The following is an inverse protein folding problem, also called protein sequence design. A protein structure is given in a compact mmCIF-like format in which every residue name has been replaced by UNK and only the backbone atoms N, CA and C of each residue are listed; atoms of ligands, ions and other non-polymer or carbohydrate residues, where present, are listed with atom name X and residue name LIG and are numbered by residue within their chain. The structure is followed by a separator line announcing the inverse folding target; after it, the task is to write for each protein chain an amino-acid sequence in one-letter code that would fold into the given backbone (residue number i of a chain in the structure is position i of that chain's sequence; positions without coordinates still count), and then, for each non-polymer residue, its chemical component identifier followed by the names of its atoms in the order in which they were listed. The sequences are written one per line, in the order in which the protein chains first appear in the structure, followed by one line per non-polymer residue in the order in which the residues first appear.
data_IF_571807750995
#
_entry.id   IF_571807750995
#
_cell.length_a   1.000
_cell.length_b   1.000
_cell.length_c   1.000
_cell.angle_alpha   90.00
_cell.angle_beta   90.00
_cell.angle_gamma   90.00
#
_symmetry.space_group_name_H-M   'P 1'
#
loop_
_entity.id
_entity.type
_entity.pdbx_description
1 polymer ?
#
# COMPACT_ATOMS: atom_id res chain seq x y z
N UNK A 1 -31.89 -34.24 0.11
CA UNK A 1 -30.27 -33.52 0.00
C UNK A 1 -30.68 -32.49 -1.38
N UNK A 2 -30.83 -32.76 -2.49
CA UNK A 2 -30.67 -32.11 -3.65
C UNK A 2 -31.44 -30.78 -3.68
N UNK A 3 -32.44 -31.25 -3.11
CA UNK A 3 -34.05 -30.04 -3.26
C UNK A 3 -33.91 -28.93 -2.01
N UNK A 4 -32.77 -29.29 -1.00
CA UNK A 4 -32.77 -27.84 0.04
C UNK A 4 -31.50 -27.12 0.08
N UNK A 5 -30.63 -27.68 -1.61
CA UNK A 5 -29.71 -26.92 -1.68
C UNK A 5 -30.13 -25.37 -2.60
N UNK A 6 -29.82 -24.07 -2.59
CA UNK A 6 -30.09 -22.91 -3.13
C UNK A 6 -29.73 -23.26 -4.55
N UNK A 7 -30.68 -23.10 -5.36
CA UNK A 7 -30.74 -23.28 -6.90
C UNK A 7 -29.16 -22.51 -7.67
N UNK A 8 -29.14 -21.61 -6.83
CA UNK A 8 -27.47 -20.43 -7.10
C UNK A 8 -26.41 -20.79 -7.05
N UNK A 9 -26.44 -21.70 -5.64
CA UNK A 9 -25.57 -21.56 -4.45
C UNK A 9 -23.83 -22.29 -5.38
N UNK A 10 -24.06 -23.34 -6.44
CA UNK A 10 -23.33 -24.01 -7.28
C UNK A 10 -22.34 -22.95 -8.57
N UNK A 11 -23.81 -22.49 -8.83
CA UNK A 11 -23.34 -21.13 -9.85
C UNK A 11 -22.43 -20.43 -9.65
N UNK A 12 -22.65 -19.73 -8.49
CA UNK A 12 -22.23 -18.64 -7.85
C UNK A 12 -20.84 -19.25 -7.50
N UNK A 13 -20.52 -20.26 -7.12
CA UNK A 13 -19.33 -21.40 -6.82
C UNK A 13 -18.46 -21.60 -7.59
N UNK A 14 -19.16 -21.87 -8.70
CA UNK A 14 -18.06 -22.14 -10.00
C UNK A 14 -18.01 -20.66 -10.91
N UNK A 15 -18.35 -19.86 -10.66
CA UNK A 15 -18.58 -18.37 -11.17
C UNK A 15 -17.09 -17.71 -10.34
N UNK A 16 -17.24 -17.69 -9.19
CA UNK A 16 -16.29 -17.55 -8.01
C UNK A 16 -14.64 -17.80 -7.84
N UNK A 17 -14.96 -19.30 -8.02
CA UNK A 17 -13.87 -20.25 -8.12
C UNK A 17 -12.83 -19.95 -9.62
N UNK A 18 -13.42 -20.01 -10.88
CA UNK A 18 -13.14 -19.39 -11.95
C UNK A 18 -12.14 -18.36 -12.07
N UNK A 19 -12.95 -17.31 -11.63
CA UNK A 19 -12.54 -15.93 -11.71
C UNK A 19 -10.96 -15.96 -10.83
N UNK A 20 -11.28 -16.92 -9.58
CA UNK A 20 -10.37 -16.65 -8.40
C UNK A 20 -9.13 -17.29 -9.16
N UNK A 21 -9.02 -18.57 -10.08
CA UNK A 21 -8.21 -19.06 -10.83
C UNK A 21 -7.39 -18.47 -11.38
N UNK A 22 -7.85 -17.85 -12.47
CA UNK A 22 -7.29 -16.29 -12.92
C UNK A 22 -6.66 -15.74 -12.35
N UNK A 23 -7.31 -15.33 -11.22
CA UNK A 23 -6.51 -13.92 -10.47
C UNK A 23 -5.13 -14.77 -9.49
N UNK A 24 -5.04 -16.08 -9.56
CA UNK A 24 -3.84 -16.69 -8.88
C UNK A 24 -2.96 -16.89 -9.98
N UNK A 25 -3.87 -17.26 -11.43
CA UNK A 25 -2.55 -17.55 -12.38
C UNK A 25 -1.72 -16.04 -12.70
N UNK A 26 -2.49 -15.12 -12.75
CA UNK A 26 -1.71 -13.60 -12.96
C UNK A 26 -0.68 -13.33 -11.45
N UNK A 27 -1.45 -13.19 -10.10
CA UNK A 27 -0.28 -13.08 -9.88
C UNK A 27 1.09 -14.32 -9.68
N UNK A 28 0.77 -15.24 -9.90
CA UNK A 28 1.76 -16.60 -10.12
C UNK A 28 2.61 -16.10 -10.96
N UNK A 29 2.77 -15.42 -12.28
CA UNK A 29 3.17 -15.16 -13.50
C UNK A 29 5.10 -13.64 -13.22
N UNK A 30 4.13 -13.38 -12.03
CA UNK A 30 5.47 -12.65 -11.86
C UNK A 30 6.00 -13.00 -10.76
N UNK A 31 7.24 -12.50 -10.12
CA UNK A 31 8.29 -12.94 -8.86
C UNK A 31 7.46 -11.62 -7.88
N UNK A 32 7.23 -10.67 -8.46
CA UNK A 32 6.80 -9.46 -7.34
C UNK A 32 4.98 -10.02 -6.76
N UNK A 33 4.28 -10.84 -7.58
CA UNK A 33 2.98 -11.22 -7.37
C UNK A 33 3.17 -12.21 -6.62
N UNK A 34 4.35 -13.26 -6.65
CA UNK A 34 4.44 -14.39 -5.80
C UNK A 34 4.38 -13.58 -4.55
N UNK A 35 5.33 -12.79 -4.02
CA UNK A 35 6.11 -12.45 -2.86
C UNK A 35 4.89 -11.57 -2.14
N UNK A 36 4.14 -11.04 -3.34
CA UNK A 36 2.98 -9.97 -2.63
C UNK A 36 1.48 -11.25 -2.09
N UNK A 37 1.06 -11.70 -2.79
CA UNK A 37 0.11 -13.34 -2.24
C UNK A 37 0.58 -13.98 -1.33
N UNK A 38 2.20 -14.45 -1.24
CA UNK A 38 2.83 -15.33 0.07
C UNK A 38 2.59 -13.84 1.12
N UNK A 39 2.58 -12.71 1.17
CA UNK A 39 3.20 -11.71 2.65
C UNK A 39 1.46 -12.11 2.72
N UNK A 40 0.35 -11.65 1.92
CA UNK A 40 -0.79 -11.75 2.23
C UNK A 40 -1.77 -12.80 2.59
N UNK A 41 -0.99 -14.33 2.20
CA UNK A 41 -1.41 -14.98 2.47
C UNK A 41 -0.84 -15.48 3.90
N UNK A 42 0.11 -15.03 4.54
CA UNK A 42 0.73 -15.43 5.96
C UNK A 42 0.14 -14.00 6.76
N UNK A 43 0.00 -13.10 6.00
CA UNK A 43 -0.82 -11.57 7.15
C UNK A 43 -2.02 -12.59 7.39
N UNK A 44 -3.26 -13.03 6.45
CA UNK A 44 -4.55 -13.44 7.32
C UNK A 44 -4.58 -15.02 7.81
N UNK A 45 -3.25 -15.69 7.32
CA UNK A 45 -3.31 -16.91 8.20
C UNK A 45 -2.64 -16.68 9.83
N UNK A 46 -2.19 -15.61 9.93
CA UNK A 46 -1.68 -15.05 11.52
C UNK A 46 -2.87 -14.61 11.81
N UNK A 47 -3.62 -13.69 11.29
CA UNK A 47 -4.82 -12.62 11.86
C UNK A 47 -5.85 -13.99 12.75
N UNK A 48 -6.37 -14.98 11.02
CA UNK A 48 -6.73 -15.84 11.66
C UNK A 48 -6.67 -16.85 12.81
N UNK A 49 -5.51 -17.35 12.90
CA UNK A 49 -4.49 -17.68 14.06
C UNK A 49 -4.63 -17.05 15.00
N UNK A 50 -4.22 -15.70 15.57
CA UNK A 50 -4.72 -14.87 16.78
C UNK A 50 -6.08 -15.16 17.10
N UNK A 51 -6.98 -14.46 16.41
CA UNK A 51 -8.82 -14.85 16.13
C UNK A 51 -9.03 -15.99 16.95
N UNK A 52 -8.34 -16.99 16.14
CA UNK A 52 -8.31 -18.39 16.73
C UNK A 52 -8.42 -18.48 18.42
N UNK A 53 -6.89 -18.22 18.92
CA UNK A 53 -6.47 -17.97 20.02
C UNK A 53 -7.02 -17.47 20.70
N UNK A 54 -7.75 -16.44 20.44
CA UNK A 54 -8.32 -15.10 21.28
C UNK A 54 -9.42 -16.37 22.22
N UNK A 55 -10.10 -16.78 20.84
CA UNK A 55 -12.00 -17.63 21.28
C UNK A 55 -11.08 -18.46 21.89
N UNK A 56 -10.48 -19.49 21.52
CA UNK A 56 -10.14 -20.35 22.72
C UNK A 56 -9.57 -20.41 24.35
N UNK A 57 -8.82 -18.84 24.81
CA UNK A 57 -8.59 -18.91 25.53
C UNK A 57 -9.65 -17.98 26.38
N UNK A 58 -10.39 -17.41 26.19
CA UNK A 58 -11.36 -16.16 26.30
C UNK A 58 -13.07 -17.85 26.53
N UNK A 59 -13.36 -18.30 25.64
CA UNK A 59 -14.62 -18.56 25.43
C UNK A 59 -14.45 -20.22 26.40
N UNK A 60 -16.05 -20.29 26.92
CA UNK A 60 -16.56 -21.60 27.60
C UNK A 60 -16.65 -22.88 26.47
N UNK A 61 -15.43 -23.52 26.33
CA UNK A 61 -16.07 -24.37 25.59
C UNK A 61 -17.04 -25.48 26.07
N UNK A 62 -18.05 -26.29 24.96
CA UNK A 62 -19.05 -27.00 25.56
C UNK A 62 -18.78 -28.48 26.11
N UNK A 63 -19.12 -28.97 27.17
CA UNK A 63 -18.60 -30.83 27.03
C UNK A 63 -19.80 -31.17 28.09
N UNK A 64 -19.88 -32.64 28.33
CA UNK A 64 -20.64 -33.22 29.00
C UNK A 64 -20.65 -32.36 30.61
N UNK A 65 -19.92 -32.11 31.08
CA UNK A 65 -19.59 -31.62 32.09
C UNK A 65 -20.11 -29.92 31.86
N UNK A 66 -20.15 -29.18 30.84
CA UNK A 66 -20.16 -28.04 31.01
C UNK A 66 -21.24 -27.56 30.05
N UNK A 67 -22.91 -27.22 29.80
CA UNK A 67 -23.72 -26.96 29.27
C UNK A 67 -23.95 -28.68 28.60
N UNK A 68 -24.64 -29.41 29.80
CA UNK A 68 -24.81 -30.87 29.25
C UNK A 68 -26.16 -31.04 28.48
N UNK A 69 -27.13 -29.97 28.35
CA UNK A 69 -27.79 -30.38 27.18
C UNK A 69 -27.93 -29.54 26.20
N UNK A 70 -26.95 -28.05 26.17
CA UNK A 70 -26.74 -28.37 24.86
C UNK A 70 -25.25 -28.78 24.42
N UNK A 71 -24.49 -29.44 24.63
CA UNK A 71 -24.10 -30.53 24.37
C UNK A 71 -24.42 -31.87 23.80
N UNK A 72 -25.88 -32.55 24.32
CA UNK A 72 -26.50 -33.45 23.40
C UNK A 72 -26.73 -32.73 22.34
N UNK A 73 -27.49 -31.46 22.82
CA UNK A 73 -29.08 -30.85 21.12
C UNK A 73 -27.72 -31.18 19.95
N UNK A 74 -26.05 -30.46 20.15
CA UNK A 74 -25.46 -30.51 19.01
C UNK A 74 -24.68 -32.00 18.79
N UNK A 75 -24.71 -33.07 19.48
CA UNK A 75 -24.21 -34.20 19.85
C UNK A 75 -25.76 -35.05 18.33
N UNK A 76 -26.87 -34.81 18.81
CA UNK A 76 -27.93 -35.34 18.17
C UNK A 76 -27.81 -34.50 16.79
N UNK A 77 -27.91 -33.24 16.80
CA UNK A 77 -27.93 -32.84 15.49
C UNK A 77 -26.63 -32.97 14.55
N UNK A 78 -25.38 -33.39 15.11
CA UNK A 78 -24.11 -33.95 14.29
C UNK A 78 -24.55 -35.48 13.96
N UNK A 79 -25.47 -36.18 14.53
CA UNK A 79 -25.99 -37.47 14.70
C UNK A 79 -26.54 -37.36 13.05
N UNK A 80 -27.96 -36.59 13.03
CA UNK A 80 -28.84 -36.41 12.22
C UNK A 80 -28.68 -36.05 10.88
N UNK A 81 -27.43 -35.01 11.11
CA UNK A 81 -26.62 -34.19 9.81
C UNK A 81 -25.74 -34.84 9.35
N UNK A 82 -25.22 -36.43 9.77
CA UNK A 82 -24.28 -37.38 9.69
C UNK A 82 -22.77 -36.52 9.33
N UNK A 83 -22.82 -35.64 10.14
CA UNK A 83 -21.56 -35.26 10.36
C UNK A 83 -20.05 -36.38 10.96
N UNK A 84 -18.89 -36.19 9.99
CA UNK A 84 -17.99 -36.93 9.97
C UNK A 84 -17.48 -36.98 11.72
N UNK A 85 -17.73 -35.58 12.41
CA UNK A 85 -16.88 -35.66 13.72
C UNK A 85 -17.90 -34.79 14.28
N UNK A 86 -18.09 -34.24 15.84
CA UNK A 86 -18.90 -33.29 16.34
C UNK A 86 -17.64 -31.91 16.47
N UNK A 87 -18.06 -31.00 15.94
CA UNK A 87 -16.79 -29.50 15.70
C UNK A 87 -16.84 -29.45 17.82
N UNK A 88 -15.91 -28.51 17.63
CA UNK A 88 -15.48 -27.80 19.13
C UNK A 88 -16.53 -26.69 18.79
N UNK A 89 -17.50 -26.76 19.93
CA UNK A 89 -18.30 -25.76 20.12
C UNK A 89 -17.94 -25.03 21.52
N UNK A 90 -18.08 -23.05 21.18
CA UNK A 90 -17.77 -22.44 22.23
C UNK A 90 -18.88 -21.26 22.62
N UNK A 91 -19.12 -21.07 23.72
CA UNK A 91 -20.16 -19.90 24.38
C UNK A 91 -18.76 -18.64 24.37
N UNK A 92 -19.48 -17.99 24.44
CA UNK A 92 -18.96 -16.03 24.29
C UNK A 92 -19.20 -15.57 24.17
N UNK A 93 -19.01 -14.45 25.58
CA UNK A 93 -19.86 -12.93 26.00
C UNK A 93 -20.34 -11.93 24.37
N UNK A 94 -21.27 -11.31 24.63
CA UNK A 94 -20.85 -10.69 22.60
C UNK A 94 -21.89 -9.30 23.17
N UNK A 95 -21.74 -8.70 24.48
CA UNK A 95 -22.40 -7.47 24.66
C UNK A 95 -23.58 -6.81 23.95
N UNK A 96 -24.35 -7.72 24.07
CA UNK A 96 -25.68 -7.46 23.35
C UNK A 96 -25.79 -8.06 21.98
N UNK A 97 -24.63 -8.50 21.36
CA UNK A 97 -24.97 -8.61 19.88
C UNK A 97 -25.37 -10.11 20.18
N UNK A 98 -26.34 -10.45 19.34
CA UNK A 98 -27.03 -11.90 19.02
C UNK A 98 -26.99 -12.46 17.30
N UNK A 99 -25.78 -13.32 17.56
CA UNK A 99 -24.84 -13.87 16.71
C UNK A 99 -24.46 -15.08 16.62
N UNK A 100 -24.06 -16.19 15.97
CA UNK A 100 -23.23 -17.36 16.08
C UNK A 100 -22.46 -17.23 14.51
N UNK A 101 -21.63 -18.33 15.00
CA UNK A 101 -20.49 -18.51 13.59
C UNK A 101 -19.68 -19.89 13.32
N UNK A 102 -19.56 -20.29 12.37
CA UNK A 102 -19.15 -21.46 12.22
C UNK A 102 -17.47 -20.83 11.58
N UNK A 103 -16.68 -21.92 11.91
CA UNK A 103 -15.21 -21.70 11.54
C UNK A 103 -13.87 -22.93 11.29
N UNK A 104 -13.12 -22.76 11.12
CA UNK A 104 -12.28 -24.04 10.68
C UNK A 104 -10.78 -23.53 10.92
N UNK A 105 -10.56 -23.93 11.85
CA UNK A 105 -8.75 -23.79 11.78
C UNK A 105 -8.13 -25.42 12.13
N UNK A 106 -6.53 -25.43 11.48
CA UNK A 106 -5.73 -26.47 11.35
C UNK A 106 -6.57 -27.44 11.01
N UNK A 107 -7.74 -27.78 10.23
CA UNK A 107 -8.30 -28.99 9.70
C UNK A 107 -9.47 -29.72 11.17
N UNK A 108 -9.38 -28.33 12.01
CA UNK A 108 -10.23 -28.68 13.00
C UNK A 108 -11.55 -27.95 12.88
N UNK A 109 -13.13 -28.19 12.75
CA UNK A 109 -14.34 -27.64 12.95
C UNK A 109 -14.85 -26.39 14.00
N UNK A 110 -15.02 -25.87 14.10
CA UNK A 110 -15.07 -25.16 15.00
C UNK A 110 -16.61 -23.90 15.12
N UNK A 111 -17.57 -24.43 16.13
CA UNK A 111 -18.67 -22.87 16.34
C UNK A 111 -18.38 -22.62 17.77
N UNK A 112 -19.07 -21.42 17.25
CA UNK A 112 -18.76 -20.17 18.29
C UNK A 112 -19.92 -19.31 18.51
N UNK A 113 -20.84 -19.70 19.51
CA UNK A 113 -22.29 -19.33 20.02
C UNK A 113 -22.00 -18.50 20.88
N UNK A 114 -22.98 -17.22 20.95
CA UNK A 114 -22.90 -15.84 21.66
C UNK A 114 -23.57 -16.15 23.00
N UNK A 115 -23.02 -15.93 24.07
CA UNK A 115 -23.99 -15.67 25.71
C UNK A 115 -25.52 -15.54 25.53
N UNK A 116 -26.10 -14.27 24.55
CA UNK A 116 -27.09 -14.07 24.29
C UNK A 116 -28.15 -14.88 23.52
N UNK A 117 -27.34 -15.08 22.47
CA UNK A 117 -28.30 -16.65 21.84
C UNK A 117 -28.44 -18.16 22.36
N UNK A 118 -27.95 -18.18 23.62
CA UNK A 118 -27.62 -19.64 24.31
C UNK A 118 -29.22 -18.73 25.30
N UNK A 119 -29.28 -17.98 25.82
CA UNK A 119 -30.11 -17.22 26.59
C UNK A 119 -31.45 -17.47 26.12
N UNK A 120 -31.44 -18.08 25.17
CA UNK A 120 -33.21 -18.34 24.13
C UNK A 120 -33.29 -19.53 24.62
N UNK A 121 -32.38 -20.26 24.71
CA UNK A 121 -32.80 -21.68 25.85
C UNK A 121 -33.51 -21.49 27.10
N UNK A 122 -33.27 -20.39 27.88
CA UNK A 122 -33.99 -19.97 29.18
C UNK A 122 -35.02 -19.38 29.10
N UNK A 123 -35.46 -19.11 27.74
CA UNK A 123 -36.75 -18.23 27.85
C UNK A 123 -37.77 -18.91 26.82
N UNK A 124 -37.97 -20.44 26.64
CA UNK A 124 -38.91 -21.12 25.99
C UNK A 124 -38.50 -21.33 24.28
N UNK A 125 -36.91 -20.87 24.30
CA UNK A 125 -36.46 -20.65 22.98
C UNK A 125 -35.59 -21.86 22.51
N UNK A 126 -35.73 -22.90 23.17
CA UNK A 126 -34.88 -23.83 22.65
C UNK A 126 -35.30 -24.35 21.05
N UNK A 127 -36.03 -24.66 20.56
CA UNK A 127 -36.03 -25.10 19.34
C UNK A 127 -35.40 -24.11 18.27
N UNK A 128 -35.52 -22.47 18.57
CA UNK A 128 -35.12 -21.34 17.91
C UNK A 128 -33.73 -21.39 17.64
N UNK A 129 -33.26 -22.04 19.17
CA UNK A 129 -31.60 -22.42 19.22
C UNK A 129 -31.22 -23.52 18.60
N UNK A 130 -31.91 -24.70 18.66
CA UNK A 130 -31.86 -25.81 18.35
C UNK A 130 -31.40 -25.61 16.46
N UNK A 131 -32.42 -24.51 15.69
CA UNK A 131 -32.18 -23.95 14.36
C UNK A 131 -30.93 -23.43 13.97
N UNK A 132 -30.31 -21.70 14.80
CA UNK A 132 -29.63 -21.36 15.00
C UNK A 132 -28.01 -22.45 14.90
N UNK A 133 -28.19 -23.43 15.80
CA UNK A 133 -26.65 -24.12 15.90
C UNK A 133 -26.89 -25.08 14.74
N UNK A 134 -27.98 -25.78 14.30
CA UNK A 134 -28.40 -26.55 13.51
C UNK A 134 -27.82 -25.51 11.84
N UNK A 135 -28.01 -24.16 11.75
CA UNK A 135 -27.71 -23.95 10.90
C UNK A 135 -25.87 -23.35 10.72
N UNK A 136 -25.28 -22.98 11.65
CA UNK A 136 -23.68 -23.17 11.85
C UNK A 136 -23.01 -24.33 11.70
N UNK A 137 -23.95 -25.54 11.95
CA UNK A 137 -23.49 -26.51 11.21
C UNK A 137 -23.39 -27.04 9.58
N UNK A 138 -24.87 -26.99 9.20
CA UNK A 138 -25.12 -26.30 7.84
C UNK A 138 -23.73 -26.01 7.12
N UNK A 139 -23.13 -24.92 7.63
CA UNK A 139 -22.13 -24.23 6.90
C UNK A 139 -21.10 -25.22 7.02
N UNK A 140 -20.72 -26.48 8.25
CA UNK A 140 -19.60 -26.69 8.27
C UNK A 140 -19.95 -28.12 7.37
N UNK A 141 -20.72 -28.77 7.40
CA UNK A 141 -21.33 -30.01 6.58
C UNK A 141 -21.38 -29.51 4.96
N UNK A 142 -21.66 -28.39 4.73
CA UNK A 142 -21.15 -27.82 3.01
C UNK A 142 -19.78 -27.34 2.52
N UNK A 143 -19.28 -27.30 3.73
CA UNK A 143 -17.79 -26.64 3.39
C UNK A 143 -17.62 -25.13 2.79
N UNK A 144 -18.87 -24.25 2.96
CA UNK A 144 -18.88 -22.91 3.28
C UNK A 144 -17.50 -22.59 3.63
N UNK A 145 -16.65 -22.78 4.82
CA UNK A 145 -15.57 -21.97 5.06
C UNK A 145 -14.29 -22.14 4.57
N UNK A 146 -14.27 -23.60 3.94
CA UNK A 146 -12.96 -23.98 3.13
C UNK A 146 -13.08 -23.36 1.69
N UNK A 147 -14.37 -23.37 1.23
CA UNK A 147 -14.71 -22.81 -0.20
C UNK A 147 -14.47 -21.25 -0.57
N UNK A 148 -15.29 -20.48 0.88
CA UNK A 148 -14.36 -19.09 0.90
C UNK A 148 -13.24 -18.87 0.98
N UNK A 149 -12.17 -19.61 1.61
CA UNK A 149 -10.62 -19.97 1.74
C UNK A 149 -9.86 -20.09 0.22
N UNK A 150 -10.97 -21.03 -0.64
CA UNK A 150 -10.48 -20.96 -1.70
C UNK A 150 -10.94 -19.76 -3.15
N UNK A 151 -11.80 -18.73 -2.88
CA UNK A 151 -12.18 -18.33 -3.76
C UNK A 151 -11.72 -16.63 -3.23
N UNK A 152 -10.65 -16.68 -2.52
CA UNK A 152 -9.96 -15.54 -1.47
C UNK A 152 -9.88 -14.36 -2.55
N UNK A 153 -9.30 -14.56 -3.80
CA UNK A 153 -9.34 -13.52 -4.41
C UNK A 153 -10.58 -12.34 -5.09
N UNK A 154 -11.40 -13.75 -5.25
CA UNK A 154 -12.42 -12.88 -5.70
C UNK A 154 -13.48 -12.28 -4.54
N UNK A 155 -13.00 -12.42 -3.06
CA UNK A 155 -13.81 -11.52 -2.35
C UNK A 155 -13.12 -9.75 -1.92
N UNK A 156 -11.79 -9.77 -3.12
CA UNK A 156 -11.62 -8.38 -3.48
C UNK A 156 -12.82 -8.30 -4.31
N UNK A 157 -13.59 -8.56 -5.16
CA UNK A 157 -14.42 -8.72 -6.01
C UNK A 157 -15.85 -8.07 -5.61
N UNK A 158 -16.07 -7.00 -5.71
CA UNK A 158 -17.36 -6.54 -5.25
C UNK A 158 -18.62 -7.22 -6.15
N UNK A 159 -19.61 -7.40 -5.42
CA UNK A 159 -20.60 -8.61 -5.50
C UNK A 159 -20.53 -9.93 -5.87
N UNK A 160 -19.29 -10.11 -6.35
CA UNK A 160 -19.26 -11.61 -6.87
C UNK A 160 -19.16 -12.98 -5.84
N UNK A 161 -18.25 -12.39 -4.74
CA UNK A 161 -18.32 -13.22 -3.55
C UNK A 161 -19.37 -12.68 -2.84
N UNK A 162 -20.17 -12.33 -2.41
CA UNK A 162 -21.16 -11.51 -1.97
C UNK A 162 -22.73 -12.34 -2.39
N UNK A 163 -22.53 -12.49 -3.81
CA UNK A 163 -23.73 -13.31 -4.12
C UNK A 163 -23.54 -14.33 -3.90
N UNK A 164 -22.35 -15.47 -3.83
CA UNK A 164 -21.86 -16.62 -3.63
C UNK A 164 -22.48 -16.73 -1.87
N UNK A 165 -22.04 -15.96 -1.03
CA UNK A 165 -22.38 -16.30 0.48
C UNK A 165 -23.58 -16.18 0.61
N UNK A 166 -24.36 -15.16 0.21
CA UNK A 166 -25.77 -15.18 0.03
C UNK A 166 -26.70 -16.25 -0.37
N UNK A 167 -25.79 -16.88 -1.16
CA UNK A 167 -26.69 -18.23 -1.70
C UNK A 167 -25.74 -19.42 -0.99
N UNK A 168 -25.30 -19.49 0.00
CA UNK A 168 -24.79 -20.31 1.03
C UNK A 168 -25.99 -20.31 2.17
N UNK A 169 -25.99 -18.88 2.81
CA UNK A 169 -26.88 -18.38 3.63
C UNK A 169 -28.92 -19.07 3.61
N UNK A 170 -29.07 -18.84 2.67
CA UNK A 170 -30.52 -20.11 2.12
C UNK A 170 -30.43 -21.21 2.26
N UNK A 171 -28.92 -21.90 1.63
CA UNK A 171 -28.83 -23.32 1.80
C UNK A 171 -28.64 -23.67 3.68
N UNK A 172 -28.21 -23.42 4.27
CA UNK A 172 -28.31 -23.53 5.84
C UNK A 172 -29.29 -23.16 6.24
N UNK A 173 -30.14 -22.37 5.89
CA UNK A 173 -31.37 -22.25 6.57
C UNK A 173 -32.02 -23.20 6.02
N UNK A 174 -32.74 -23.89 4.62
CA UNK A 174 -32.91 -24.51 4.24
C UNK A 174 -32.71 -25.62 4.78
N UNK A 175 -31.65 -26.16 4.91
CA UNK A 175 -30.86 -27.58 5.94
C UNK A 175 -31.26 -27.55 7.93
N UNK A 176 -31.26 -26.55 8.03
CA UNK A 176 -31.39 -26.32 9.28
C UNK A 176 -32.90 -26.47 9.88
N UNK A 177 -33.70 -25.78 9.03
CA UNK A 177 -35.38 -26.45 9.00
C UNK A 177 -35.49 -27.56 8.67
N UNK A 178 -34.81 -28.09 8.00
CA UNK A 178 -34.95 -29.07 7.10
C UNK A 178 -34.44 -30.39 8.80
N UNK A 179 -33.20 -30.20 9.18
CA UNK A 179 -32.84 -31.08 10.10
C UNK A 179 -33.52 -30.99 11.41
N UNK A 180 -33.89 -29.46 11.69
CA UNK A 180 -34.54 -29.60 13.56
C UNK A 180 -36.11 -30.12 12.77
N UNK A 181 -36.47 -30.46 12.02
CA UNK A 181 -37.99 -30.95 11.55
C UNK A 181 -39.30 -29.50 11.89
N UNK A 182 -38.51 -28.37 12.13
CA UNK A 182 -39.12 -26.91 12.36
C UNK A 182 -39.22 -25.89 11.91
N UNK A 183 -39.88 -25.84 10.62
CA UNK A 183 -39.54 -24.66 9.84
C UNK A 183 -40.09 -23.26 10.32
N UNK A 184 -41.07 -23.43 11.80
CA UNK A 184 -41.85 -22.58 12.55
C UNK A 184 -40.68 -21.97 13.83
N UNK A 185 -39.65 -22.50 13.96
CA UNK A 185 -38.59 -22.42 15.01
C UNK A 185 -37.57 -21.86 14.02
N UNK A 186 -37.62 -22.10 12.80
CA UNK A 186 -36.35 -21.57 11.74
C UNK A 186 -36.91 -19.88 11.32
N UNK A 187 -37.98 -19.69 11.29
CA UNK A 187 -38.26 -18.27 11.17
C UNK A 187 -38.64 -17.75 12.44
N UNK A 188 -39.03 -17.94 13.60
CA UNK A 188 -38.62 -17.51 14.98
C UNK A 188 -36.97 -16.91 15.49
N UNK A 189 -36.62 -18.15 14.70
CA UNK A 189 -34.75 -18.02 15.14
C UNK A 189 -34.56 -16.61 14.37
N UNK A 190 -34.69 -16.82 13.31
CA UNK A 190 -34.60 -16.11 12.10
C UNK A 190 -34.81 -14.28 12.80
N UNK A 191 -36.36 -14.39 13.16
CA UNK A 191 -36.96 -12.86 13.86
C UNK A 191 -36.26 -12.53 15.17
N UNK A 192 -36.26 -13.59 16.26
CA UNK A 192 -34.78 -13.34 16.84
C UNK A 192 -33.55 -12.23 16.68
N UNK A 193 -33.29 -12.72 15.50
CA UNK A 193 -31.72 -11.97 14.92
C UNK A 193 -32.23 -10.80 14.45
N UNK A 194 -33.70 -10.19 14.08
CA UNK A 194 -33.88 -9.33 13.64
C UNK A 194 -34.34 -8.21 14.90
N UNK A 195 -34.93 -8.67 16.11
CA UNK A 195 -35.84 -8.03 17.33
C UNK A 195 -35.31 -8.36 18.85
N UNK A 196 -34.83 -9.48 18.34
CA UNK A 196 -34.39 -9.83 20.23
C UNK A 196 -35.13 -10.58 20.66
N UNK A 197 -34.06 -11.57 21.38
CA UNK A 197 -34.78 -13.02 22.48
C UNK A 197 -35.97 -12.65 22.83
N UNK A 198 -36.74 -11.37 23.09
CA UNK A 198 -37.78 -10.79 23.78
C UNK A 198 -38.62 -10.28 23.04
N UNK A 199 -38.54 -9.84 21.86
CA UNK A 199 -39.45 -8.80 21.34
C UNK A 199 -40.01 -9.88 19.91
N UNK A 200 -39.35 -11.20 19.66
CA UNK A 200 -39.60 -11.90 18.55
C UNK A 200 -41.20 -12.21 18.57
N UNK A 201 -41.62 -12.76 19.53
CA UNK A 201 -43.22 -12.99 19.41
C UNK A 201 -43.88 -12.09 19.09
N UNK A 202 -43.89 -10.56 19.39
CA UNK A 202 -44.72 -9.54 19.21
C UNK A 202 -44.35 -9.22 17.82
N UNK A 203 -43.82 -9.75 16.93
CA UNK A 203 -43.77 -8.98 15.51
C UNK A 203 -44.64 -9.44 14.57
N UNK A 204 -45.35 -8.88 13.92
CA UNK A 204 -46.33 -9.10 13.08
C UNK A 204 -45.27 -9.36 11.34
N UNK A 205 -45.03 -10.62 11.45
CA UNK A 205 -44.56 -10.76 10.23
C UNK A 205 -44.89 -10.82 8.35
N UNK A 206 -45.69 -11.05 8.52
CA UNK A 206 -46.36 -10.34 7.10
C UNK A 206 -46.52 -9.08 7.06
N UNK A 207 -46.66 -8.30 7.81
CA UNK A 207 -46.41 -6.85 7.56
C UNK A 207 -44.70 -6.46 7.44
N UNK A 208 -44.23 -7.39 8.29
CA UNK A 208 -42.25 -7.13 8.37
C UNK A 208 -41.82 -7.57 7.16
N UNK A 209 -42.75 -8.51 6.20
CA UNK A 209 -42.11 -9.21 5.07
C UNK A 209 -42.49 -8.13 4.22
N UNK A 210 -43.59 -7.56 3.92
CA UNK A 210 -44.76 -7.01 3.68
C UNK A 210 -43.47 -5.29 2.95
N UNK A 211 -43.51 -4.59 4.01
CA UNK A 211 -42.41 -3.09 4.14
C UNK A 211 -41.29 -3.85 3.48
N UNK A 212 -40.52 -4.64 4.13
CA UNK A 212 -39.52 -5.38 3.53
C UNK A 212 -38.89 -5.13 1.47
N UNK A 213 -39.99 -5.72 1.43
CA UNK A 213 -40.48 -5.94 -0.08
C UNK A 213 -40.86 -4.85 -0.62
N UNK A 214 -41.73 -3.73 -0.38
CA UNK A 214 -42.05 -2.36 -1.18
C UNK A 214 -40.95 -1.38 -1.05
N UNK A 215 -39.88 -1.62 -0.01
CA UNK A 215 -38.67 -1.34 0.05
C UNK A 215 -37.47 -1.46 -1.45
N UNK A 216 -37.96 -0.74 -2.50
CA UNK A 216 -37.00 -0.54 -3.93
C UNK A 216 -35.60 0.76 -4.19
N UNK A 217 -35.64 1.13 -3.19
CA UNK A 217 -34.61 2.37 -3.23
C UNK A 217 -33.36 1.86 -3.75
N UNK A 218 -32.77 2.71 -4.51
CA UNK A 218 -31.19 2.27 -5.37
C UNK A 218 -29.89 2.26 -4.08
N UNK A 219 -30.05 2.91 -2.71
CA UNK A 219 -29.05 2.75 -1.77
C UNK A 219 -29.34 0.95 -0.52
N UNK A 220 -31.03 0.76 -0.83
CA UNK A 220 -31.19 -0.65 -0.40
C UNK A 220 -30.66 -1.38 -1.35
N UNK A 221 -31.39 -1.50 -2.55
CA UNK A 221 -30.75 -2.60 -3.29
C UNK A 221 -29.24 -2.85 -3.33
N UNK A 222 -28.28 -1.80 -3.55
CA UNK A 222 -26.66 -1.49 -3.38
C UNK A 222 -26.06 -2.58 -2.09
N UNK A 223 -26.74 -2.02 -0.74
CA UNK A 223 -26.57 -2.33 0.89
C UNK A 223 -27.05 -3.95 0.30
N UNK A 224 -27.90 -4.12 0.16
CA UNK A 224 -28.07 -6.10 0.06
C UNK A 224 -26.92 -6.51 -1.25
N UNK A 225 -27.05 -5.82 -2.56
CA UNK A 225 -25.49 -6.58 -2.94
C UNK A 225 -24.23 -6.25 -2.39
N UNK A 226 -23.77 -5.56 -1.75
CA UNK A 226 -22.58 -5.61 -1.14
C UNK A 226 -22.46 -6.27 0.04
N UNK A 227 -23.71 -6.47 0.87
CA UNK A 227 -23.62 -7.64 1.90
C UNK A 227 -23.56 -9.07 1.91
N UNK A 228 -22.45 -9.66 2.82
CA UNK A 228 -22.43 -11.03 2.79
C UNK A 228 -23.62 -11.94 3.06
N UNK A 229 -24.52 -11.55 3.64
CA UNK A 229 -25.59 -11.67 4.02
C UNK A 229 -27.22 -11.13 3.34
N UNK A 230 -27.90 -12.21 3.06
CA UNK A 230 -29.64 -11.81 2.29
C UNK A 230 -30.14 -11.40 4.07
N UNK A 231 -31.47 -10.19 3.45
CA UNK A 231 -32.16 -9.69 4.28
C UNK A 231 -32.55 -10.99 5.04
N UNK A 232 -33.07 -10.33 6.60
CA UNK A 232 -33.66 -11.63 7.44
C UNK A 232 -35.04 -11.40 7.05
N UNK A 233 -35.96 -10.83 6.13
CA UNK A 233 -37.59 -11.30 5.79
C UNK A 233 -37.35 -11.91 4.19
N UNK A 234 -36.21 -11.87 3.45
CA UNK A 234 -35.97 -12.86 2.08
C UNK A 234 -35.46 -14.00 2.43
N UNK A 235 -34.85 -14.33 3.68
CA UNK A 235 -34.32 -15.44 4.85
C UNK A 235 -35.56 -16.09 5.08
N UNK A 236 -36.79 -15.66 6.11
CA UNK A 236 -38.06 -15.65 6.53
C UNK A 236 -38.58 -16.52 5.16
N UNK A 237 -39.11 -15.36 4.23
CA UNK A 237 -39.53 -15.59 2.81
C UNK A 237 -39.13 -17.35 2.19
N UNK A 238 -38.34 -17.51 1.96
CA UNK A 238 -37.00 -18.71 1.06
C UNK A 238 -37.66 -19.70 1.97
N UNK A 239 -37.55 -19.89 3.42
CA UNK A 239 -38.49 -20.41 4.70
C UNK A 239 -39.94 -20.92 3.97
N UNK A 240 -40.29 -19.68 4.59
CA UNK A 240 -41.87 -20.12 3.99
C UNK A 240 -42.44 -20.52 2.62
N UNK A 241 -41.62 -20.48 1.61
CA UNK A 241 -41.94 -20.67 0.12
C UNK A 241 -41.25 -22.18 0.25
N UNK A 242 -40.72 -22.76 0.83
CA UNK A 242 -40.42 -24.00 0.60
C UNK A 242 -41.09 -24.90 1.52
N UNK A 243 -41.74 -24.53 2.94
CA UNK A 243 -42.79 -24.70 3.17
C UNK A 243 -43.98 -25.26 2.63
N UNK A 244 -44.19 -24.52 1.53
CA UNK A 244 -46.00 -24.32 0.95
C UNK A 244 -46.63 -23.18 0.85
N UNK A 245 -45.67 -22.39 2.52
CA UNK A 245 -47.00 -21.05 2.38
C UNK A 245 -47.06 -20.29 1.35
N UNK A 246 -48.35 -20.12 1.01
CA UNK A 246 -49.08 -18.66 0.21
C UNK A 246 -48.83 -17.72 -0.03
N UNK A 247 -47.68 -17.25 0.18
CA UNK A 247 -46.64 -16.34 0.08
C UNK A 247 -46.54 -15.91 -1.05
N UNK A 248 -47.63 -15.27 -1.77
CA UNK A 248 -47.18 -14.74 -3.44
C UNK A 248 -47.21 -13.34 -3.52
N UNK A 249 -45.56 -13.29 -4.56
CA UNK A 249 -45.78 -11.70 -4.72
C UNK A 249 -44.87 -10.61 -4.24
N UNK A 250 -44.06 -11.35 -2.85
CA UNK A 250 -42.93 -10.54 -2.45
C UNK A 250 -41.64 -10.81 -3.25
N UNK A 251 -40.72 -9.11 -3.00
CA UNK A 251 -39.15 -9.78 -2.93
C UNK A 251 -39.11 -9.99 -4.92
N UNK A 252 -40.00 -9.42 -5.72
CA UNK A 252 -39.77 -9.71 -7.38
C UNK A 252 -38.34 -8.48 -7.34
N UNK A 253 -37.59 -9.17 -8.01
CA UNK A 253 -36.40 -8.65 -8.69
C UNK A 253 -36.34 -7.54 -9.49
N UNK A 254 -36.39 -6.05 -9.49
CA UNK A 254 -36.25 -4.68 -10.26
C UNK A 254 -35.03 -4.96 -11.28
N UNK A 255 -35.66 -5.21 -12.48
CA UNK A 255 -34.77 -5.36 -13.80
C UNK A 255 -33.81 -3.81 -13.89
N UNK A 256 -34.53 -2.80 -13.67
CA UNK A 256 -34.15 -1.12 -13.48
C UNK A 256 -33.11 -0.98 -12.52
N UNK A 257 -32.95 -1.65 -11.12
CA UNK A 257 -32.33 -1.38 -10.27
C UNK A 257 -30.81 -1.98 -10.64
N UNK A 258 -30.71 -3.65 -11.11
CA UNK A 258 -29.92 -4.08 -12.05
C UNK A 258 -29.03 -3.31 -12.79
N UNK A 259 -29.93 -2.75 -13.70
CA UNK A 259 -29.54 -1.38 -14.97
C UNK A 259 -28.32 -0.47 -14.33
N UNK A 260 -29.20 0.48 -13.25
CA UNK A 260 -28.05 1.61 -12.68
C UNK A 260 -26.91 1.40 -11.62
N UNK A 261 -27.08 -0.60 -11.25
CA UNK A 261 -25.95 -0.93 -10.68
C UNK A 261 -24.52 -1.30 -11.77
N UNK A 262 -25.18 -1.59 -13.14
CA UNK A 262 -23.95 -2.14 -13.90
C UNK A 262 -23.47 -0.22 -14.60
N UNK A 263 -24.14 0.08 -14.51
CA UNK A 263 -23.76 1.78 -14.88
C UNK A 263 -22.99 2.26 -14.17
N UNK A 264 -23.41 2.37 -13.20
CA UNK A 264 -22.53 2.86 -11.71
C UNK A 264 -21.00 2.23 -11.69
N UNK A 265 -20.92 0.94 -11.56
CA UNK A 265 -19.71 -0.06 -11.76
C UNK A 265 -18.80 0.67 -13.09
N UNK A 266 -19.25 0.76 -14.05
CA UNK A 266 -18.58 0.69 -15.23
C UNK A 266 -18.18 2.20 -15.18
N UNK A 267 -18.61 3.33 -14.28
CA UNK A 267 -18.61 4.39 -14.19
C UNK A 267 -17.38 4.68 -13.27
N UNK A 268 -17.36 3.79 -12.26
CA UNK A 268 -16.33 3.65 -11.21
C UNK A 268 -14.97 3.22 -11.73
N UNK A 269 -15.03 2.30 -12.61
CA UNK A 269 -13.90 1.47 -13.49
C UNK A 269 -13.16 2.71 -14.23
N UNK A 270 -14.20 3.39 -15.06
CA UNK A 270 -13.65 4.74 -16.14
C UNK A 270 -12.76 5.74 -14.87
N UNK A 271 -13.82 6.29 -14.14
CA UNK A 271 -12.88 7.16 -13.26
C UNK A 271 -11.79 6.73 -12.79
N UNK A 272 -11.35 5.22 -12.18
CA UNK A 272 -10.43 4.47 -11.40
C UNK A 272 -9.06 4.62 -13.05
N UNK A 273 -9.93 3.80 -13.77
CA UNK A 273 -8.61 3.67 -15.09
C UNK A 273 -8.10 5.28 -15.57
N UNK A 274 -9.06 6.30 -15.54
CA UNK A 274 -8.99 7.74 -15.64
C UNK A 274 -7.86 8.32 -14.76
N UNK A 275 -7.96 8.20 -13.37
CA UNK A 275 -7.23 8.03 -12.53
C UNK A 275 -5.37 8.02 -12.70
N UNK A 276 -5.84 6.46 -13.00
CA UNK A 276 -4.35 6.17 -12.88
C UNK A 276 -3.79 6.40 -14.08
N UNK A 277 -4.35 6.31 -15.36
CA UNK A 277 -3.90 6.76 -16.68
C UNK A 277 -3.36 8.44 -16.49
N UNK A 278 -3.90 9.38 -15.52
CA UNK A 278 -3.63 10.85 -15.23
C UNK A 278 -2.52 11.02 -13.79
N UNK A 279 -2.33 9.71 -13.13
CA UNK A 279 -0.99 9.92 -12.51
C UNK A 279 0.03 8.97 -12.87
N UNK A 280 -0.09 8.47 -14.42
CA UNK A 280 0.85 7.78 -14.89
C UNK A 280 1.65 8.95 -16.12
N UNK A 281 0.76 9.83 -16.59
CA UNK A 281 1.48 11.08 -17.12
C UNK A 281 1.66 12.04 -16.69
N UNK A 282 1.21 11.92 -15.29
CA UNK A 282 1.88 13.38 -14.16
C UNK A 282 3.41 12.74 -13.83
N UNK A 283 3.36 11.57 -13.75
CA UNK A 283 4.76 10.20 -13.20
C UNK A 283 5.45 10.60 -14.68
N UNK A 284 5.40 10.72 -15.59
CA UNK A 284 6.00 10.71 -16.75
C UNK A 284 6.78 12.20 -16.93
N UNK A 285 5.61 13.43 -16.48
CA UNK A 285 5.86 14.87 -16.82
C UNK A 285 6.94 15.06 -15.59
N UNK A 286 6.56 14.40 -14.35
CA UNK A 286 7.84 14.32 -13.22
C UNK A 286 8.96 13.79 -13.46
N UNK A 287 9.04 12.69 -14.07
CA UNK A 287 10.46 12.16 -14.65
C UNK A 287 10.89 12.93 -15.12
N UNK A 288 10.63 13.67 -16.77
CA UNK A 288 11.20 14.11 -17.67
C UNK A 288 11.71 15.78 -17.10
N UNK A 289 10.76 16.27 -15.78
CA UNK A 289 11.22 17.10 -15.30
C UNK A 289 12.43 16.63 -13.97
N UNK A 290 12.48 15.88 -14.00
CA UNK A 290 13.87 15.54 -12.41
C UNK A 290 14.54 14.86 -13.52
N UNK A 291 14.52 14.38 -15.13
CA UNK A 291 15.74 13.92 -15.43
C UNK A 291 16.08 15.54 -16.54
N UNK A 292 15.47 16.59 -16.57
CA UNK A 292 15.96 18.12 -16.89
C UNK A 292 16.68 18.34 -15.99
N UNK A 293 16.79 18.18 -15.18
CA UNK A 293 17.33 18.82 -13.66
C UNK A 293 18.88 18.01 -13.31
N UNK A 294 18.39 16.84 -13.78
CA UNK A 294 19.49 15.92 -13.41
C UNK A 294 20.84 15.76 -14.70
N UNK A 295 20.28 16.22 -16.25
CA UNK A 295 21.11 16.32 -17.05
C UNK A 295 22.02 18.23 -16.66
N UNK A 296 21.16 18.71 -15.90
CA UNK A 296 22.05 19.92 -15.24
C UNK A 296 23.26 19.33 -14.27
N UNK A 297 22.80 18.22 -13.58
CA UNK A 297 23.61 17.94 -12.41
C UNK A 297 24.66 17.22 -13.11
N UNK A 298 24.48 16.47 -14.10
CA UNK A 298 25.41 15.29 -15.14
C UNK A 298 26.77 15.70 -15.73
N UNK A 299 26.43 16.72 -16.22
CA UNK A 299 28.24 17.65 -16.66
C UNK A 299 29.04 17.90 -15.33
N UNK A 300 28.65 18.23 -14.24
CA UNK A 300 29.59 18.11 -13.21
C UNK A 300 29.55 16.65 -12.36
N UNK A 301 29.20 15.77 -12.33
CA UNK A 301 29.17 14.81 -12.08
C UNK A 301 30.08 14.00 -13.59
N UNK A 302 30.34 13.96 -14.67
CA UNK A 302 31.00 13.42 -15.69
C UNK A 302 32.45 13.95 -15.51
N UNK A 303 32.59 15.46 -15.52
CA UNK A 303 34.01 15.67 -14.63
C UNK A 303 34.40 15.35 -13.28
N UNK A 304 33.39 15.39 -12.21
CA UNK A 304 34.04 15.30 -11.28
C UNK A 304 34.51 13.06 -11.16
N UNK A 305 34.00 12.37 -12.10
CA UNK A 305 34.80 10.94 -12.33
C UNK A 305 35.20 10.96 -13.32
N UNK A 306 35.94 12.34 -14.02
CA UNK A 306 37.13 12.36 -15.15
C UNK A 306 36.57 11.71 -15.96
N UNK A 307 35.22 11.61 -16.98
CA UNK A 307 35.38 11.00 -17.36
C UNK A 307 34.71 11.92 -19.17
N UNK A 308 35.78 11.48 -19.85
CA UNK A 308 36.15 12.92 -20.99
C UNK A 308 35.16 11.99 -22.07
N UNK A 309 34.71 11.39 -22.10
CA UNK A 309 33.82 10.46 -23.53
C UNK A 309 32.30 10.86 -22.99
N UNK A 310 32.09 11.19 -21.98
CA UNK A 310 30.70 11.57 -21.09
C UNK A 310 30.46 12.93 -21.13
N UNK A 311 31.75 13.82 -20.57
CA UNK A 311 31.62 15.32 -20.89
C UNK A 311 31.55 15.65 -22.00
N UNK A 312 32.25 15.50 -23.54
CA UNK A 312 32.07 15.77 -24.55
C UNK A 312 31.24 15.32 -25.03
N UNK A 313 30.44 14.29 -24.58
CA UNK A 313 28.96 14.28 -25.34
C UNK A 313 27.80 15.21 -24.59
N UNK A 314 27.85 15.29 -23.52
CA UNK A 314 27.04 16.75 -23.29
C UNK A 314 27.25 18.09 -23.32
N UNK A 315 28.33 18.13 -23.41
CA UNK A 315 28.92 19.76 -24.25
C UNK A 315 27.97 19.72 -25.51
N UNK A 316 28.54 18.49 -26.34
CA UNK A 316 27.74 18.36 -28.01
C UNK A 316 26.14 18.26 -27.84
N UNK A 317 25.43 17.93 -26.83
CA UNK A 317 24.38 18.09 -26.51
C UNK A 317 24.02 19.34 -26.29
N UNK A 318 24.33 20.55 -25.55
CA UNK A 318 24.11 21.76 -25.15
C UNK A 318 24.01 21.96 -23.72
N UNK A 319 24.74 21.03 -22.64
CA UNK A 319 24.64 21.46 -21.43
C UNK A 319 25.38 22.71 -21.60
N UNK A 320 24.94 23.50 -20.47
CA UNK A 320 25.69 24.52 -19.86
C UNK A 320 26.94 24.20 -18.82
N UNK A 321 27.52 24.65 -19.67
CA UNK A 321 29.19 24.71 -19.32
C UNK A 321 29.56 25.10 -17.46
N UNK A 322 28.38 26.36 -17.38
CA UNK A 322 28.59 27.18 -16.24
C UNK A 322 27.86 26.14 -15.13
N UNK A 323 26.98 25.37 -15.35
CA UNK A 323 26.09 24.87 -14.23
C UNK A 323 27.06 25.45 -13.21
N UNK A 324 26.17 25.60 -11.88
CA UNK A 324 26.42 25.05 -10.41
C UNK A 324 25.68 24.51 -10.01
N UNK A 325 26.09 23.31 -9.11
CA UNK A 325 26.20 22.37 -8.17
C UNK A 325 25.25 23.33 -6.82
N UNK A 326 24.37 22.52 -5.88
CA UNK A 326 24.38 23.08 -4.40
C UNK A 326 25.46 23.42 -4.15
N UNK A 327 26.43 23.39 -4.16
CA UNK A 327 27.59 24.25 -3.60
C UNK A 327 28.45 24.97 -4.03
N UNK A 328 27.96 25.24 -5.48
CA UNK A 328 27.69 26.28 -6.40
C UNK A 328 29.35 25.62 -7.42
N UNK A 329 29.72 25.15 -7.31
CA UNK A 329 30.63 24.21 -7.89
C UNK A 329 30.30 24.01 -9.25
N UNK A 330 31.39 24.13 -10.06
CA UNK A 330 31.39 24.15 -11.75
C UNK A 330 31.79 22.93 -12.43
N UNK A 331 31.65 22.26 -13.05
CA UNK A 331 32.19 20.95 -13.69
C UNK A 331 33.99 21.42 -14.14
N UNK A 332 34.21 22.80 -14.69
CA UNK A 332 35.55 23.53 -14.62
C UNK A 332 36.31 23.32 -12.95
N UNK A 333 35.37 23.22 -11.91
CA UNK A 333 35.88 23.29 -10.45
C UNK A 333 36.52 21.84 -9.97
N UNK A 334 35.64 21.01 -10.52
CA UNK A 334 35.71 19.24 -10.01
C UNK A 334 37.07 19.00 -11.05
N UNK A 335 37.21 19.67 -11.92
CA UNK A 335 38.34 19.48 -13.15
C UNK A 335 39.70 19.71 -13.11
N UNK A 336 39.62 20.65 -12.19
CA UNK A 336 40.70 21.56 -11.40
C UNK A 336 41.40 20.91 -10.17
N UNK A 337 40.12 20.23 -9.06
CA UNK A 337 40.25 19.56 -7.99
C UNK A 337 41.07 18.22 -8.07
N UNK A 338 40.19 17.63 -9.44
CA UNK A 338 40.63 15.93 -9.98
C UNK A 338 41.70 15.98 -10.19
N UNK A 339 42.97 17.56 -10.70
CA UNK A 339 44.08 17.61 -11.77
C UNK A 339 43.78 16.75 -12.83
N UNK A 340 43.12 17.08 -13.47
CA UNK A 340 42.46 17.07 -14.84
C UNK A 340 42.48 17.86 -15.86
N UNK A 341 43.83 18.19 -16.72
CA UNK A 341 44.17 19.52 -17.56
C UNK A 341 43.23 18.60 -19.00
N UNK A 342 43.14 17.56 -19.54
CA UNK A 342 42.61 17.36 -20.59
C UNK A 342 40.84 17.92 -20.22
N UNK A 343 40.39 18.01 -19.79
CA UNK A 343 38.92 17.89 -19.24
C UNK A 343 38.96 19.33 -18.28
N UNK A 344 39.64 20.61 -18.13
CA UNK A 344 39.32 21.52 -18.09
C UNK A 344 39.60 22.29 -19.20
N UNK A 345 40.66 21.86 -20.01
CA UNK A 345 40.72 22.24 -21.72
C UNK A 345 39.38 22.40 -22.16
N UNK A 346 38.60 20.71 -22.04
CA UNK A 346 37.59 20.88 -23.14
C UNK A 346 36.47 21.73 -22.64
N UNK A 347 36.43 21.74 -21.41
CA UNK A 347 35.67 23.01 -20.68
C UNK A 347 36.01 24.19 -20.82
N UNK A 348 36.67 24.67 -21.27
CA UNK A 348 37.16 26.20 -21.63
C UNK A 348 37.07 26.42 -22.67
N UNK A 349 37.38 25.19 -23.61
CA UNK A 349 37.28 25.55 -24.77
C UNK A 349 35.64 25.84 -25.06
N UNK A 350 35.00 25.11 -24.36
CA UNK A 350 33.64 25.13 -24.78
C UNK A 350 33.12 26.32 -23.91
N UNK A 351 33.04 27.28 -23.93
CA UNK A 351 32.76 28.17 -22.65
C UNK A 351 32.76 28.64 -20.98
N UNK A 352 33.28 27.61 -20.96
CA UNK A 352 33.34 27.38 -19.67
C UNK A 352 33.56 29.24 -18.58
N UNK A 353 33.24 29.37 -17.99
CA UNK A 353 34.20 30.86 -17.21
C UNK A 353 34.93 30.85 -15.72
N UNK A 354 35.65 30.93 -15.92
CA UNK A 354 36.71 29.96 -14.80
C UNK A 354 36.85 31.31 -13.46
N UNK A 355 36.15 32.27 -13.96
CA UNK A 355 35.95 33.30 -12.54
C UNK A 355 34.69 33.20 -11.78
N UNK A 356 33.88 32.14 -11.82
CA UNK A 356 33.07 31.54 -11.48
C UNK A 356 33.38 31.54 -9.81
N UNK A 357 32.73 31.84 -9.15
CA UNK A 357 33.09 31.19 -7.16
C UNK A 357 32.23 30.41 -6.73
N UNK A 358 32.99 29.47 -5.94
CA UNK A 358 31.16 28.89 -4.89
C UNK A 358 31.42 29.22 -3.60
N UNK A 359 30.10 28.77 -3.30
CA UNK A 359 29.62 29.27 -2.27
C UNK A 359 29.83 29.43 -0.82
N UNK A 360 31.16 28.81 -0.75
CA UNK A 360 31.59 28.56 0.49
C UNK A 360 32.76 29.74 1.06
N UNK A 361 33.41 29.47 -0.09
CA UNK A 361 34.83 30.06 0.71
C UNK A 361 35.16 31.38 -0.96
N UNK A 362 33.67 31.33 -1.61
CA UNK A 362 33.96 32.39 -2.71
C UNK A 362 35.47 31.40 -3.62
N UNK A 363 35.83 30.50 -3.49
CA UNK A 363 37.20 30.14 -4.26
C UNK A 363 36.58 29.40 -5.49
N UNK A 364 37.69 30.64 -6.50
CA UNK A 364 37.66 29.79 -8.38
C UNK A 364 38.53 29.27 -8.68
N UNK A 365 38.37 28.57 -10.05
CA UNK A 365 38.73 27.58 -10.85
C UNK A 365 40.55 27.71 -10.24
N UNK A 366 40.75 29.17 -10.52
CA UNK A 366 42.19 29.62 -10.66
C UNK A 366 42.42 29.39 -8.63
N UNK A 367 42.31 29.92 -7.91
CA UNK A 367 41.95 29.55 -6.36
C UNK A 367 42.39 27.89 -6.14
N UNK A 368 41.54 27.62 -6.44
CA UNK A 368 41.88 25.79 -6.57
C UNK A 368 42.94 25.27 -6.98
N UNK A 369 43.43 25.62 -8.16
CA UNK A 369 44.62 25.19 -8.71
C UNK A 369 45.88 24.82 -7.71
N UNK A 370 45.79 26.27 -6.87
CA UNK A 370 47.31 26.58 -6.29
C UNK A 370 47.60 25.25 -5.11
N UNK A 371 46.48 24.55 -4.65
CA UNK A 371 46.42 23.38 -3.80
C UNK A 371 47.40 22.08 -4.83
N UNK A 372 47.62 22.24 -6.04
CA UNK A 372 47.78 21.09 -6.88
C UNK A 372 49.74 21.44 -6.93
N UNK A 373 50.35 20.63 -7.38
CA UNK A 373 52.13 20.86 -7.28
C UNK A 373 52.39 21.62 -8.09
N UNK A 374 51.58 21.34 -9.35
CA UNK A 374 52.23 21.91 -10.84
C UNK A 374 51.56 22.98 -11.23
N UNK A 375 52.03 24.07 -12.19
CA UNK A 375 51.71 25.58 -12.76
C UNK A 375 50.89 24.92 -13.39
N UNK A 376 50.57 24.19 -14.25
CA UNK A 376 50.02 24.18 -15.65
C UNK A 376 48.38 24.53 -15.89
N UNK A 377 47.64 23.94 -14.22
CA UNK A 377 46.55 24.58 -14.35
C UNK A 377 46.19 26.08 -14.02
N UNK A 378 47.27 26.74 -13.40
CA UNK A 378 47.47 27.96 -13.27
C UNK A 378 47.36 29.50 -14.82
N UNK A 379 48.42 27.95 -15.76
CA UNK A 379 48.51 29.26 -16.51
C UNK A 379 47.54 28.87 -17.47
N UNK A 380 46.61 27.33 -18.10
CA UNK A 380 45.73 27.11 -18.50
C UNK A 380 44.82 28.33 -18.18
N UNK A 381 44.28 28.19 -17.22
CA UNK A 381 42.97 29.24 -16.26
C UNK A 381 43.41 30.58 -17.19
N UNK A 382 44.24 31.03 -16.94
CA UNK A 382 45.00 32.34 -17.44
C UNK A 382 44.77 32.54 -18.66
N UNK A 383 45.30 31.17 -19.68
CA UNK A 383 45.23 32.11 -20.78
C UNK A 383 43.77 31.61 -21.18
N UNK A 384 42.73 31.40 -20.86
CA UNK A 384 41.33 31.29 -21.21
C UNK A 384 40.42 32.68 -20.30
N UNK A 385 41.23 34.09 -19.96
CA UNK A 385 40.71 34.63 -19.10
C UNK A 385 39.99 34.46 -17.40
N UNK A 386 40.93 33.63 -16.64
CA UNK A 386 40.89 33.81 -15.56
C UNK A 386 41.39 35.15 -14.64
N UNK A 387 40.87 35.91 -14.26
CA UNK A 387 41.57 37.43 -14.21
C UNK A 387 42.25 36.91 -12.08
N UNK A 388 43.39 36.60 -12.44
CA UNK A 388 44.83 36.80 -11.61
C UNK A 388 44.40 37.58 -10.21
N UNK A 389 43.75 38.70 -10.59
CA UNK A 389 44.10 39.73 -9.46
C UNK A 389 42.23 39.75 -8.74
N UNK A 390 42.02 38.31 -8.62
CA UNK A 390 40.05 38.82 -8.56
C UNK A 390 40.61 38.51 -6.85
N UNK A 391 39.84 38.90 -6.10
CA UNK A 391 39.51 38.99 -4.58
C UNK A 391 38.64 38.21 -4.05
N UNK A 392 38.35 37.64 -3.27
CA UNK A 392 36.56 36.90 -2.71
C UNK A 392 36.62 37.85 -1.55
N UNK A 393 35.51 38.08 -0.54
CA UNK A 393 35.06 38.44 0.31
C UNK A 393 35.98 38.87 1.41
N UNK A 394 36.80 38.20 1.69
CA UNK A 394 37.55 38.84 2.43
C UNK A 394 39.08 39.58 2.01
N UNK A 395 39.10 40.00 0.73
CA UNK A 395 39.72 40.69 0.00
C UNK A 395 41.36 39.62 -0.33
N UNK A 396 41.08 38.37 -0.14
CA UNK A 396 42.10 37.61 -0.72
C UNK A 396 42.58 37.46 -1.92
N UNK A 397 43.35 37.85 -2.69
CA UNK A 397 44.13 37.03 -4.11
C UNK A 397 44.66 35.61 -3.78
N UNK A 398 44.72 34.99 -5.22
CA UNK A 398 45.82 33.98 -5.69
C UNK A 398 46.97 34.01 -4.87
N UNK A 399 47.47 34.87 -5.53
CA UNK A 399 48.67 35.63 -5.11
C UNK A 399 49.14 35.35 -3.37
N UNK A 400 48.31 36.03 -2.41
CA UNK A 400 48.01 36.15 -1.21
C UNK A 400 47.88 34.68 -0.38
N UNK A 401 47.31 33.38 -1.19
CA UNK A 401 47.32 32.10 -0.96
C UNK A 401 48.36 31.78 -1.10
N UNK A 402 48.93 31.92 -2.41
CA UNK A 402 50.45 30.96 -2.87
C UNK A 402 51.62 31.39 -1.95
N UNK A 403 51.04 32.86 -1.73
CA UNK A 403 52.66 33.56 -0.35
C UNK A 403 52.02 32.54 1.10
N UNK A 404 50.82 32.58 1.61
CA UNK A 404 50.59 31.80 2.67
C UNK A 404 50.81 30.51 2.94
N UNK A 405 51.27 29.40 1.24
CA UNK A 405 51.53 28.37 1.31
C UNK A 405 52.81 28.13 1.02
N UNK A 406 53.46 29.50 0.80
CA UNK A 406 54.98 29.09 1.22
C UNK A 406 55.76 28.54 -0.64
N UNK A 407 55.06 28.85 -1.34
CA UNK A 407 55.07 28.28 -2.55
C UNK A 407 55.30 28.83 -3.92
N UNK A 408 57.04 29.59 -3.78
CA UNK A 408 57.97 30.52 -4.11
C UNK A 408 57.82 29.97 -5.99
N UNK A 409 57.61 28.72 -6.47
CA UNK A 409 57.04 28.67 -7.90
C UNK A 409 55.94 29.26 -8.35
N UNK A 410 54.53 28.71 -7.51
CA UNK A 410 53.54 29.67 -7.79
C UNK A 410 53.27 31.05 -7.82
N UNK A 411 54.24 31.51 -6.45
CA UNK A 411 54.35 33.21 -6.59
C UNK A 411 54.78 33.40 -7.99
N UNK A 412 56.17 32.84 -8.26
CA UNK A 412 57.03 33.72 -9.62
C UNK A 412 55.72 33.08 -10.75
N UNK A 413 55.10 32.35 -10.68
CA UNK A 413 54.40 31.96 -11.88
C UNK A 413 53.25 33.33 -11.76
N UNK A 414 52.62 33.21 -10.52
CA UNK A 414 51.39 34.30 -10.83
C UNK A 414 51.83 35.55 -10.98
N UNK A 415 53.15 36.36 -10.79
CA UNK A 415 54.08 37.45 -10.87
C UNK A 415 54.06 37.52 -12.24
N UNK A 416 54.22 36.70 -13.10
CA UNK A 416 54.53 36.78 -14.65
C UNK A 416 53.48 36.82 -15.33
N UNK A 417 52.33 36.05 -14.38
CA UNK A 417 51.27 36.66 -15.08
C UNK A 417 50.15 37.75 -14.66
N UNK A 418 50.87 38.98 -14.38
CA UNK A 418 50.43 39.70 -13.88
C UNK A 418 49.73 40.14 -12.38
N UNK A 419 50.04 39.14 -11.55
CA UNK A 419 49.31 39.42 -10.44
C UNK A 419 50.34 40.64 -9.51
N UNK A 420 49.31 41.36 -8.73
CA UNK A 420 49.71 42.87 -8.16
C UNK A 420 50.01 42.69 -6.58
N UNK A 421 51.33 42.34 -6.25
CA UNK A 421 51.74 42.25 -4.97
C UNK A 421 50.93 43.48 -3.89
N UNK A 422 50.80 44.32 -4.44
CA UNK A 422 50.53 45.26 -3.91
C UNK A 422 48.91 45.73 -2.87
N UNK A 423 48.07 44.40 -3.41
CA UNK A 423 46.64 44.68 -3.35
C UNK A 423 46.59 43.50 -1.76
N UNK A 424 45.65 44.48 -0.81
CA UNK A 424 45.72 44.50 0.34
C UNK A 424 43.85 43.72 0.61
N UNK A 425 44.23 42.70 1.50
CA UNK A 425 42.95 42.46 2.30
C UNK A 425 42.05 42.87 3.14
N UNK A 426 41.02 42.73 3.41
CA UNK A 426 40.40 43.76 4.36
C UNK A 426 40.73 44.19 5.72
N UNK A 427 41.92 43.21 5.99
CA UNK A 427 43.03 43.61 7.16
C UNK A 427 44.16 44.35 6.88
N UNK A 428 44.21 45.11 5.84
CA UNK A 428 45.08 45.97 5.00
C UNK A 428 46.57 45.00 5.03
N UNK A 429 46.66 43.27 4.65
CA UNK A 429 47.91 43.09 4.83
C UNK A 429 47.83 42.53 3.18
N UNK A 430 49.30 42.06 2.55
CA UNK A 430 49.84 42.18 1.50
C UNK A 430 50.45 40.54 1.50
N UNK A 431 50.45 40.32 -0.02
CA UNK A 431 51.17 38.97 0.04
C UNK A 431 52.18 38.80 0.27
N UNK A 432 53.26 40.12 0.67
CA UNK A 432 54.57 39.46 1.24
C UNK A 432 54.48 39.68 2.90
N UNK A 433 53.18 40.01 3.48
CA UNK A 433 52.93 40.28 5.02
C UNK A 433 52.32 38.30 5.07
N UNK A 434 51.73 37.95 4.42
CA UNK A 434 51.05 36.82 4.58
C UNK A 434 52.70 35.92 4.88
N UNK A 435 53.42 35.75 3.66
CA UNK A 435 54.74 35.30 3.28
C UNK A 435 56.00 35.56 4.72
N UNK A 436 56.07 36.90 5.25
CA UNK A 436 56.67 37.09 6.50
C UNK A 436 56.28 36.39 8.06
N UNK A 437 54.90 36.90 7.88
CA UNK A 437 54.11 35.93 9.28
C UNK A 437 54.33 34.50 9.07
N UNK A 438 53.90 33.78 8.20
CA UNK A 438 54.26 32.49 8.28
C UNK A 438 55.83 32.12 8.26
N UNK A 439 56.56 33.10 8.14
CA UNK A 439 58.24 32.06 8.44
C UNK A 439 59.14 32.06 6.74
N UNK A 440 58.03 32.05 5.54
CA UNK A 440 58.12 32.05 4.08
C UNK A 440 59.30 32.99 3.67
N UNK A 441 60.74 32.98 3.86
CA UNK A 441 61.65 33.59 3.42
C UNK A 441 61.84 34.13 2.43
N UNK A 442 62.08 33.14 1.84
CA UNK A 442 62.29 32.67 0.46
C UNK A 442 61.04 33.69 -0.41
N UNK A 443 60.24 33.40 -0.21
CA UNK A 443 58.70 34.16 -0.87
C UNK A 443 58.74 35.33 -0.31
N UNK A 444 58.62 36.05 0.65
CA UNK A 444 58.60 37.17 1.08
C UNK A 444 60.16 37.43 0.66
N UNK A 445 61.42 37.10 0.24
CA UNK A 445 62.05 37.96 -0.90
C UNK A 445 61.37 37.88 -2.00
N UNK A 446 60.71 37.07 -2.41
CA UNK A 446 60.60 37.50 -4.05
C UNK A 446 59.41 38.34 -4.25
N UNK A 447 58.62 38.76 -3.05
CA UNK A 447 57.37 39.53 -3.25
C UNK A 447 58.11 40.96 -2.24
N UNK A 448 59.03 41.61 -2.18
CA UNK A 448 59.53 42.49 -1.85
C UNK A 448 60.42 43.32 -2.78
#
# INVERSE_FOLDING_TARGET
MKSLIHKKERLYFTLAIITSIFAYILLGLTVVGILIFAALMAAMLFFHALMMAQIRTNAVKLSPAQFPEMNEIVNELCVRMEMPKVPDVYVMESSGVLNAFATRFFGRNMVVLYSEVFELSKKDGQEELTFVIAHELAHLKRRHITKQMLIFPVLCVPFASEAYSRACEYTCDRMAAHYTDNAEAAINGLTVLAVGKSLYKDVNRQEYLQHSSEERGFFAWLAEKLSTHPTLPKRIYEIQKVRGDAVTGLFRASKKAAFVGVIGLVLITALTYGAYRYTDQVADVMANAIIGIAGETDITIAAANGDAEQLQSLIDAGSDVNYQDGDGWTALMYSVNGNRPDLMKMLLEAGADPNIAENTYEDTALTMSLNHDTTDAVELLVQHDAVVNLQDSYGITPLMIAALSGRADMVQVLMGLGADPGLQDNDGRTAHMFASDEGHEEVAKLLK
#
